data_IF_171577223333
#
_entry.id   IF_171577223333
#
_cell.length_a   1.000
_cell.length_b   1.000
_cell.length_c   1.000
_cell.angle_alpha   90.00
_cell.angle_beta   90.00
_cell.angle_gamma   90.00
#
_symmetry.space_group_name_H-M   'P 1'
#
loop_
_entity.id
_entity.type
_entity.pdbx_description
1 polymer ?
#
# COMPACT_ATOMS: atom_id res chain seq x y z
N UNK A 1 -18.09 26.47 -58.51
CA UNK A 1 -18.63 25.70 -57.98
C UNK A 1 -18.56 25.70 -56.74
N UNK A 2 -19.92 26.31 -56.20
CA UNK A 2 -20.91 25.01 -55.20
C UNK A 2 -20.03 24.87 -54.14
N UNK A 3 -20.26 25.83 -52.79
CA UNK A 3 -21.46 24.93 -52.12
C UNK A 3 -21.45 23.65 -51.26
N UNK A 4 -21.07 23.64 -49.94
CA UNK A 4 -21.57 23.45 -48.74
C UNK A 4 -20.72 23.48 -47.44
N UNK A 5 -21.49 24.05 -46.50
CA UNK A 5 -21.19 24.35 -44.69
C UNK A 5 -21.76 22.37 -44.61
N UNK A 6 -21.15 22.01 -43.53
CA UNK A 6 -22.29 21.47 -42.30
C UNK A 6 -20.82 21.60 -41.04
N UNK A 7 -21.44 22.82 -40.49
CA UNK A 7 -21.25 22.62 -38.41
C UNK A 7 -22.03 21.60 -38.45
N UNK A 8 -21.21 20.75 -37.18
CA UNK A 8 -22.15 19.45 -36.95
C UNK A 8 -21.97 20.07 -35.04
N UNK A 9 -23.31 21.56 -34.86
CA UNK A 9 -22.82 21.20 -33.09
C UNK A 9 -23.87 20.05 -32.77
N UNK A 10 -23.33 19.82 -31.49
CA UNK A 10 -23.83 18.21 -30.46
C UNK A 10 -23.59 18.85 -29.12
N UNK A 11 -24.04 20.06 -28.51
CA UNK A 11 -24.71 19.62 -27.26
C UNK A 11 -24.43 19.63 -25.72
N UNK A 12 -23.94 20.51 -25.67
CA UNK A 12 -23.12 20.57 -23.66
C UNK A 12 -23.73 19.94 -22.74
N UNK A 13 -23.11 18.82 -22.17
CA UNK A 13 -23.49 18.38 -20.93
C UNK A 13 -23.59 19.07 -19.45
N UNK A 14 -24.13 19.71 -19.04
CA UNK A 14 -23.91 20.68 -17.60
C UNK A 14 -24.00 19.16 -16.58
N UNK A 15 -22.78 19.19 -16.36
CA UNK A 15 -22.39 18.67 -14.98
C UNK A 15 -22.69 19.32 -13.66
N UNK A 16 -23.54 19.15 -12.79
CA UNK A 16 -24.25 19.44 -11.87
C UNK A 16 -23.40 19.06 -10.76
N UNK A 17 -22.50 20.02 -9.75
CA UNK A 17 -21.70 19.74 -9.02
C UNK A 17 -22.40 20.44 -7.69
N UNK A 18 -23.10 18.73 -6.71
CA UNK A 18 -23.92 18.88 -5.77
C UNK A 18 -23.11 18.19 -3.98
N UNK A 19 -22.81 19.05 -3.21
CA UNK A 19 -22.70 18.20 -1.99
C UNK A 19 -21.90 17.77 -1.35
N UNK A 20 -20.77 17.62 -0.63
CA UNK A 20 -20.07 17.33 -0.28
C UNK A 20 -20.58 17.36 1.34
N UNK A 21 -21.08 15.78 2.02
CA UNK A 21 -21.98 15.96 3.51
C UNK A 21 -20.25 15.00 4.09
N UNK A 22 -19.43 16.31 4.80
CA UNK A 22 -18.67 15.83 5.97
C UNK A 22 -19.50 15.02 7.03
N UNK A 23 -20.00 13.85 7.33
CA UNK A 23 -20.06 13.70 8.63
C UNK A 23 -18.95 12.79 9.43
N UNK A 24 -18.61 13.45 11.16
CA UNK A 24 -17.65 12.88 11.79
C UNK A 24 -18.04 11.70 12.83
N UNK A 25 -16.51 11.09 12.70
CA UNK A 25 -16.68 10.51 13.92
C UNK A 25 -17.83 9.82 14.41
N UNK A 26 -17.01 8.18 14.87
CA UNK A 26 -18.05 7.72 16.26
C UNK A 26 -17.24 6.48 16.32
N UNK A 27 -16.31 6.82 17.32
CA UNK A 27 -16.10 5.59 18.51
C UNK A 27 -15.55 4.17 17.88
N UNK A 28 -14.47 3.94 17.98
CA UNK A 28 -13.77 2.47 18.48
C UNK A 28 -13.91 2.15 20.02
N UNK A 29 -15.06 2.01 19.92
CA UNK A 29 -14.93 0.99 21.53
C UNK A 29 -14.05 -0.41 21.06
N UNK A 30 -12.59 -0.34 22.16
CA UNK A 30 -11.93 -0.81 22.25
C UNK A 30 -12.58 -2.51 22.33
N UNK A 31 -12.55 -3.25 21.23
CA UNK A 31 -12.82 -4.97 21.26
C UNK A 31 -11.58 -5.29 21.46
N UNK A 32 -10.90 -4.82 23.02
CA UNK A 32 -10.32 -5.96 23.99
C UNK A 32 -10.62 -6.68 25.04
N UNK A 33 -11.46 -7.54 24.70
CA UNK A 33 -11.99 -8.50 25.40
C UNK A 33 -10.96 -9.63 25.32
N UNK A 34 -9.83 -9.56 26.45
CA UNK A 34 -9.35 -10.44 26.78
C UNK A 34 -10.02 -11.95 27.00
N UNK A 35 -10.01 -12.78 26.10
CA UNK A 35 -10.37 -14.24 26.34
C UNK A 35 -10.14 -15.25 25.06
N UNK A 36 -8.79 -15.61 25.20
CA UNK A 36 -8.41 -16.74 24.73
C UNK A 36 -6.89 -17.84 25.89
N UNK A 37 -7.63 -18.77 26.58
CA UNK A 37 -7.20 -19.72 27.52
C UNK A 37 -6.37 -20.23 26.98
N UNK A 38 -4.86 -20.48 27.37
CA UNK A 38 -3.70 -21.53 27.66
C UNK A 38 -2.73 -21.86 26.53
N UNK A 39 -2.04 -21.99 26.99
CA UNK A 39 -0.62 -22.92 27.39
C UNK A 39 0.46 -21.96 28.09
N UNK A 40 0.35 -23.10 29.13
CA UNK A 40 1.90 -23.37 30.06
C UNK A 40 2.78 -21.88 30.37
N UNK A 41 3.02 -21.37 31.17
CA UNK A 41 3.93 -20.80 31.95
C UNK A 41 3.37 -20.77 33.51
N UNK A 42 4.32 -21.45 34.71
CA UNK A 42 3.28 -20.88 36.07
C UNK A 42 4.94 -20.34 36.66
N UNK A 43 3.79 -19.47 38.05
CA UNK A 43 5.33 -18.57 38.50
C UNK A 43 5.75 -17.51 38.20
N UNK A 44 5.84 -16.34 39.01
CA UNK A 44 5.77 -15.85 40.44
C UNK A 44 4.74 -14.77 40.87
N UNK A 45 4.55 -14.71 41.85
CA UNK A 45 3.88 -13.82 42.50
C UNK A 45 4.96 -12.79 42.79
N UNK A 46 3.75 -11.72 42.85
CA UNK A 46 4.10 -10.62 44.20
C UNK A 46 3.14 -9.15 43.85
N UNK A 47 2.69 -9.41 45.33
CA UNK A 47 1.56 -8.28 46.17
C UNK A 47 1.77 -7.26 45.55
N UNK A 48 1.00 -6.34 45.08
CA UNK A 48 0.42 -4.68 46.26
C UNK A 48 -1.36 -4.53 45.55
N UNK A 49 -1.83 -4.48 46.65
CA UNK A 49 -3.26 -3.21 46.27
C UNK A 49 -2.71 -2.38 46.58
N UNK A 50 -3.69 -1.75 45.43
CA UNK A 50 -3.92 -0.08 45.56
C UNK A 50 -5.64 -0.13 45.75
N UNK A 51 -6.18 0.15 46.96
CA UNK A 51 -7.18 0.44 47.48
C UNK A 51 -7.15 2.38 47.83
N UNK A 52 -7.85 2.72 46.86
CA UNK A 52 -8.26 4.43 47.76
C UNK A 52 -7.99 5.15 48.36
N UNK A 53 -7.33 6.55 47.41
CA UNK A 53 -8.01 7.48 48.04
C UNK A 53 -7.95 8.71 46.98
N UNK A 54 -8.59 9.46 46.50
CA UNK A 54 -9.11 11.06 45.92
C UNK A 54 -8.61 11.96 47.05
N UNK A 55 -8.18 12.63 46.47
CA UNK A 55 -7.71 14.12 46.74
C UNK A 55 -8.46 15.34 45.48
N UNK A 56 -8.49 16.77 45.90
CA UNK A 56 -9.07 17.49 45.19
C UNK A 56 -8.67 18.96 45.33
N UNK A 57 -7.53 19.33 44.70
CA UNK A 57 -6.69 19.91 45.19
C UNK A 57 -6.52 21.61 44.43
N UNK A 58 -6.74 22.31 44.02
CA UNK A 58 -6.53 23.45 43.23
C UNK A 58 -5.22 24.76 43.55
N UNK A 59 -4.99 25.21 42.05
CA UNK A 59 -3.93 26.82 42.26
C UNK A 59 -2.72 27.09 42.26
N UNK A 60 -2.47 27.80 41.07
CA UNK A 60 -1.78 28.72 40.10
C UNK A 60 -0.22 28.54 40.72
N UNK A 61 0.65 28.42 39.78
CA UNK A 61 1.75 30.12 39.19
C UNK A 61 2.35 28.98 38.15
N UNK A 62 2.59 30.24 37.14
CA UNK A 62 3.77 30.78 35.91
C UNK A 62 4.87 31.65 36.59
N UNK A 63 5.64 31.71 36.43
CA UNK A 63 6.37 30.82 34.98
C UNK A 63 7.65 30.25 34.82
N UNK A 64 8.53 29.69 34.61
CA UNK A 64 10.13 29.52 33.94
C UNK A 64 9.84 28.85 32.53
N UNK A 65 10.25 28.90 31.51
CA UNK A 65 11.40 28.55 30.41
C UNK A 65 12.46 28.50 30.76
N UNK A 66 13.47 27.89 30.70
CA UNK A 66 13.75 26.96 29.26
C UNK A 66 13.83 25.53 29.74
N UNK A 67 13.71 24.39 28.53
CA UNK A 67 14.77 23.78 27.90
C UNK A 67 14.31 22.90 26.79
N UNK A 68 15.45 22.66 25.98
CA UNK A 68 15.45 21.86 24.89
C UNK A 68 15.15 20.35 25.45
N UNK A 69 14.51 19.35 24.47
CA UNK A 69 14.40 17.83 24.31
C UNK A 69 13.31 17.87 25.79
N UNK A 70 12.24 16.16 24.94
CA UNK A 70 12.91 15.23 24.20
C UNK A 70 11.65 14.98 23.33
N UNK A 71 12.05 14.71 21.93
CA UNK A 71 11.58 14.21 21.11
C UNK A 71 11.87 12.90 21.75
N UNK A 72 10.95 11.76 22.36
CA UNK A 72 11.39 10.50 22.67
C UNK A 72 11.40 9.62 21.56
N UNK A 73 12.66 9.62 20.92
CA UNK A 73 12.61 8.42 19.62
C UNK A 73 11.60 7.53 20.12
N UNK A 74 10.78 7.45 18.69
CA UNK A 74 10.12 6.48 18.16
C UNK A 74 11.06 5.01 18.39
N UNK A 75 10.16 4.03 18.97
CA UNK A 75 11.79 2.92 18.87
C UNK A 75 12.16 2.39 17.40
N UNK A 76 13.00 2.66 16.93
CA UNK A 76 13.48 2.39 16.02
C UNK A 76 14.05 0.86 15.99
N UNK A 77 13.64 0.34 15.22
CA UNK A 77 13.76 -1.51 14.75
C UNK A 77 15.26 -1.21 14.07
N UNK A 78 16.66 -0.94 14.62
CA UNK A 78 17.23 -1.64 13.73
C UNK A 78 17.83 -2.66 14.29
N UNK A 79 17.59 -3.77 12.98
CA UNK A 79 18.68 -4.99 13.22
C UNK A 79 19.89 -4.91 14.07
N UNK A 80 19.66 -5.37 15.49
CA UNK A 80 20.42 -5.84 16.48
C UNK A 80 21.85 -6.58 16.12
N UNK A 81 22.62 -6.39 16.84
CA UNK A 81 24.41 -7.00 16.38
C UNK A 81 24.40 -8.22 16.35
N UNK A 82 23.11 -9.38 15.91
CA UNK A 82 22.85 -11.00 15.29
C UNK A 82 23.43 -10.66 14.06
N UNK A 83 23.07 -9.62 12.97
CA UNK A 83 23.41 -10.20 11.44
C UNK A 83 24.91 -10.23 11.21
N UNK A 84 25.67 -11.25 11.87
CA UNK A 84 27.04 -11.08 10.96
C UNK A 84 27.08 -12.92 10.53
N UNK A 85 26.30 -12.95 10.23
CA UNK A 85 26.19 -14.67 9.32
C UNK A 85 26.48 -13.73 8.09
N UNK A 86 27.99 -14.15 7.36
CA UNK A 86 28.13 -13.52 5.63
C UNK A 86 26.29 -14.22 5.06
N UNK A 87 26.56 -13.22 4.51
CA UNK A 87 25.45 -13.15 3.08
C UNK A 87 25.47 -14.69 2.58
N UNK A 88 24.90 -15.84 2.71
CA UNK A 88 24.68 -16.80 1.98
C UNK A 88 25.06 -16.84 0.73
N UNK A 89 25.67 -16.74 -0.15
CA UNK A 89 25.96 -17.07 -1.52
C UNK A 89 24.74 -17.65 -2.55
N UNK A 90 24.23 -17.12 -3.14
CA UNK A 90 23.36 -18.08 -3.88
C UNK A 90 24.52 -19.55 -4.81
N UNK A 91 23.86 -20.63 -4.19
CA UNK A 91 24.82 -22.07 -4.54
C UNK A 91 24.13 -21.74 -5.80
N UNK A 92 25.02 -22.18 -7.13
CA UNK A 92 24.67 -22.35 -8.11
C UNK A 92 23.95 -23.72 -8.15
N UNK A 93 22.51 -23.13 -9.81
CA UNK A 93 22.06 -24.70 -9.72
C UNK A 93 22.74 -25.05 -11.17
N UNK A 94 22.66 -26.81 -10.72
CA UNK A 94 22.90 -27.44 -11.82
C UNK A 94 22.47 -27.16 -13.38
N UNK A 95 23.30 -27.30 -14.23
CA UNK A 95 23.21 -26.71 -15.68
C UNK A 95 22.26 -27.64 -16.22
N UNK A 96 21.71 -28.87 -15.83
CA UNK A 96 21.18 -29.79 -16.60
C UNK A 96 19.31 -29.03 -15.94
N UNK A 97 19.47 -28.46 -14.62
CA UNK A 97 17.66 -27.73 -13.71
C UNK A 97 17.57 -27.61 -14.86
N UNK A 98 16.04 -28.14 -15.19
CA UNK A 98 15.07 -27.63 -15.99
C UNK A 98 14.25 -26.37 -15.56
N UNK A 99 14.48 -25.54 -15.65
CA UNK A 99 14.01 -24.32 -15.08
C UNK A 99 12.46 -24.35 -15.52
N UNK A 100 11.98 -23.51 -14.49
CA UNK A 100 10.37 -23.97 -14.62
C UNK A 100 10.07 -23.12 -15.98
N UNK A 101 9.10 -24.04 -16.23
CA UNK A 101 8.00 -23.85 -17.62
C UNK A 101 7.47 -22.17 -17.61
N UNK A 102 8.03 -21.54 -18.42
CA UNK A 102 7.84 -20.53 -18.94
C UNK A 102 5.73 -20.11 -18.59
N UNK A 103 5.18 -19.61 -17.92
CA UNK A 103 3.72 -19.59 -18.49
C UNK A 103 3.67 -18.92 -19.25
N UNK A 104 2.96 -18.87 -20.58
CA UNK A 104 2.88 -17.93 -21.88
C UNK A 104 1.93 -16.74 -21.04
N UNK A 105 2.28 -15.74 -21.55
CA UNK A 105 1.58 -14.88 -20.84
C UNK A 105 -0.14 -14.69 -21.75
N UNK A 106 -1.25 -14.68 -21.27
CA UNK A 106 -2.50 -14.53 -21.85
C UNK A 106 -2.87 -13.80 -22.58
N UNK A 107 -3.31 -13.25 -23.65
CA UNK A 107 -3.71 -12.40 -24.44
C UNK A 107 -4.21 -10.92 -24.04
N UNK A 108 -5.15 -11.20 -22.63
CA UNK A 108 -5.48 -10.56 -21.83
C UNK A 108 -4.00 -9.73 -20.91
N UNK A 109 -3.31 -10.19 -20.33
CA UNK A 109 -1.98 -10.27 -19.93
C UNK A 109 -1.39 -9.25 -21.13
N UNK A 110 -0.88 -9.90 -22.33
CA UNK A 110 -0.71 -9.14 -23.24
C UNK A 110 -0.81 -7.58 -23.39
N UNK A 111 -2.19 -7.44 -23.61
CA UNK A 111 -3.20 -6.17 -23.60
C UNK A 111 -2.79 -5.31 -22.98
N UNK A 112 -2.76 -6.12 -21.16
CA UNK A 112 -2.53 -5.20 -20.33
C UNK A 112 -1.14 -4.47 -20.42
N UNK A 113 0.20 -4.82 -20.71
CA UNK A 113 1.39 -4.75 -20.98
C UNK A 113 1.48 -3.51 -21.95
N UNK A 114 0.73 -3.90 -23.11
CA UNK A 114 0.80 -2.76 -23.84
C UNK A 114 0.50 -1.45 -23.76
N UNK A 115 -0.26 -1.66 -23.18
CA UNK A 115 -1.62 -0.42 -22.21
C UNK A 115 -0.62 0.32 -21.68
N UNK A 116 0.08 -0.52 -20.90
CA UNK A 116 0.91 0.20 -19.37
C UNK A 116 2.55 0.79 -20.45
N UNK A 117 2.48 0.04 -21.20
CA UNK A 117 4.11 0.88 -22.31
C UNK A 117 3.48 1.89 -22.87
N UNK A 118 1.94 1.94 -23.67
CA UNK A 118 1.76 3.19 -24.31
C UNK A 118 1.15 4.28 -23.33
N UNK A 119 1.27 3.58 -21.39
CA UNK A 119 0.91 4.56 -20.87
C UNK A 119 2.11 5.17 -20.07
N UNK A 120 3.58 4.98 -20.29
CA UNK A 120 5.08 5.38 -20.78
C UNK A 120 5.50 4.47 -19.41
N UNK A 121 4.91 3.36 -19.02
CA UNK A 121 5.36 2.36 -17.81
C UNK A 121 6.00 1.11 -18.55
N UNK A 122 7.35 1.00 -18.14
CA UNK A 122 8.33 -0.13 -18.77
C UNK A 122 8.08 -0.75 -17.82
N UNK A 123 7.57 -2.31 -17.91
CA UNK A 123 7.25 -3.69 -16.99
C UNK A 123 8.65 -3.97 -16.97
N UNK A 124 9.10 -4.55 -15.79
CA UNK A 124 10.13 -5.55 -15.60
C UNK A 124 10.20 -6.56 -16.22
N UNK A 125 11.85 -7.54 -16.59
CA UNK A 125 12.03 -8.52 -17.17
C UNK A 125 10.61 -9.32 -18.73
N UNK A 126 10.15 -10.09 -18.37
CA UNK A 126 8.79 -10.67 -19.38
C UNK A 126 7.50 -9.72 -18.69
N UNK A 127 7.19 -8.86 -17.75
CA UNK A 127 5.73 -8.47 -17.56
C UNK A 127 5.04 -9.28 -16.48
N UNK A 128 5.95 -10.59 -16.16
CA UNK A 128 4.74 -11.12 -15.41
C UNK A 128 4.78 -10.69 -13.61
N UNK A 129 5.80 -10.17 -13.27
CA UNK A 129 5.28 -8.87 -12.25
C UNK A 129 3.83 -8.25 -12.18
N UNK A 130 4.19 -7.44 -13.03
CA UNK A 130 3.40 -6.49 -13.86
C UNK A 130 1.79 -6.98 -13.28
N UNK A 131 1.91 -8.08 -14.52
CA UNK A 131 0.32 -9.31 -14.80
C UNK A 131 0.09 -9.41 -13.06
N UNK A 132 1.22 -9.97 -12.77
CA UNK A 132 0.73 -10.52 -10.77
C UNK A 132 0.06 -9.79 -10.03
N UNK A 133 0.44 -7.95 -10.59
CA UNK A 133 -0.29 -6.91 -10.05
C UNK A 133 -1.27 -6.53 -10.78
N UNK A 134 -1.58 -6.68 -11.77
CA UNK A 134 -2.80 -6.72 -12.42
C UNK A 134 -3.99 -7.43 -11.73
N UNK A 135 -3.30 -9.26 -12.05
CA UNK A 135 -4.43 -10.26 -11.03
C UNK A 135 -4.77 -9.56 -9.16
N UNK A 136 -3.85 -9.11 -8.53
CA UNK A 136 -4.11 -8.64 -7.31
C UNK A 136 -5.14 -7.43 -7.69
N UNK A 137 -4.83 -5.96 -8.61
CA UNK A 137 -5.77 -5.19 -8.59
C UNK A 137 -7.59 -5.69 -8.84
N UNK A 138 -7.93 -6.60 -9.83
CA UNK A 138 -8.65 -7.26 -10.04
C UNK A 138 -9.35 -7.93 -9.04
N UNK A 139 -8.98 -8.90 -8.46
CA UNK A 139 -8.77 -9.38 -6.90
C UNK A 139 -9.85 -8.28 -6.01
N UNK A 140 -8.73 -7.43 -5.51
CA UNK A 140 -9.22 -6.70 -4.50
C UNK A 140 -10.09 -5.66 -4.84
N UNK A 141 -10.87 -5.56 -6.04
CA UNK A 141 -11.89 -5.02 -6.51
C UNK A 141 -13.19 -6.30 -6.36
N UNK A 142 -12.81 -7.26 -6.80
CA UNK A 142 -13.83 -8.55 -6.77
C UNK A 142 -14.64 -8.78 -5.48
N UNK A 143 -13.11 -8.54 -4.40
CA UNK A 143 -13.65 -8.27 -2.69
C UNK A 143 -14.41 -7.51 -2.35
N UNK A 144 -14.17 -6.00 -2.86
CA UNK A 144 -14.68 -5.15 -2.52
C UNK A 144 -14.05 -4.18 -1.28
N UNK A 145 -12.46 -4.43 -1.47
CA UNK A 145 -11.23 -3.62 -0.81
C UNK A 145 -11.68 -1.75 -1.16
N UNK A 146 -11.19 -1.65 -0.46
CA UNK A 146 -11.32 0.23 -0.31
C UNK A 146 -10.29 0.65 -1.39
N UNK A 147 -10.27 1.21 -2.39
CA UNK A 147 -8.81 1.92 -3.23
C UNK A 147 -8.10 2.02 -2.73
N UNK A 148 -7.90 3.05 -1.46
CA UNK A 148 -7.10 3.51 -0.94
C UNK A 148 -6.32 2.69 -0.57
N UNK A 149 -6.27 1.42 0.13
CA UNK A 149 -6.27 -0.25 0.68
C UNK A 149 -5.32 -0.48 -0.81
N UNK A 150 -5.74 -0.86 -1.49
CA UNK A 150 -5.21 -1.35 -3.19
C UNK A 150 -4.17 -0.41 -3.59
N UNK A 151 -4.40 0.69 -3.86
CA UNK A 151 -3.34 1.68 -3.82
C UNK A 151 -1.99 1.80 -3.03
N UNK A 152 -2.70 1.53 -1.84
CA UNK A 152 -1.38 1.11 -1.06
C UNK A 152 -0.04 0.07 -1.01
N UNK A 153 -0.64 -1.37 -1.50
CA UNK A 153 -0.23 -1.88 -1.78
C UNK A 153 0.12 -2.06 -3.27
N UNK A 154 -0.20 -2.00 -4.36
CA UNK A 154 0.20 -1.25 -6.02
C UNK A 154 1.50 -0.83 -5.85
N UNK A 155 1.61 0.42 -4.51
CA UNK A 155 2.28 1.02 -5.21
C UNK A 155 3.44 0.88 -4.28
N UNK A 156 3.49 0.17 -3.16
CA UNK A 156 4.86 -1.12 -3.01
C UNK A 156 5.15 -2.07 -4.00
N UNK A 157 4.06 -2.46 -4.97
CA UNK A 157 4.55 -3.75 -6.17
C UNK A 157 5.39 -2.58 -7.13
N UNK A 158 4.97 -1.67 -7.61
CA UNK A 158 5.37 -0.99 -8.27
C UNK A 158 6.73 -0.23 -8.22
N UNK A 159 7.07 0.37 -6.92
CA UNK A 159 8.46 0.16 -6.39
C UNK A 159 9.27 -0.69 -6.15
N UNK A 160 8.55 -2.09 -6.29
CA UNK A 160 9.31 -3.24 -6.13
C UNK A 160 9.95 -3.82 -7.68
N UNK A 161 9.19 -3.31 -8.32
CA UNK A 161 9.17 -3.54 -9.84
C UNK A 161 10.23 -2.87 -10.66
N UNK A 162 9.88 -1.81 -10.29
CA UNK A 162 11.15 -0.42 -10.71
C UNK A 162 12.17 -0.71 -10.51
N UNK A 163 12.40 -1.32 -8.92
CA UNK A 163 14.24 -1.12 -8.23
C UNK A 163 14.18 -2.96 -9.07
N UNK A 164 13.56 -3.70 -9.62
CA UNK A 164 14.51 -5.01 -10.11
C UNK A 164 14.30 -4.69 -11.88
N UNK A 165 13.82 -3.35 -12.57
CA UNK A 165 14.47 -2.78 -13.61
C UNK A 165 15.82 -2.10 -13.42
N UNK A 166 15.95 -1.84 -12.51
CA UNK A 166 17.36 -1.06 -12.02
C UNK A 166 16.62 0.69 -11.92
N UNK A 167 15.68 0.86 -12.28
CA UNK A 167 15.18 2.06 -11.62
C UNK A 167 14.67 2.44 -10.27
N UNK A 168 15.20 3.74 -9.68
CA UNK A 168 14.37 4.10 -8.60
C UNK A 168 13.44 5.57 -8.59
N UNK A 169 12.24 5.39 -7.99
CA UNK A 169 10.70 5.78 -8.45
C UNK A 169 11.14 6.67 -6.89
N UNK A 170 10.69 8.01 -6.75
CA UNK A 170 10.08 8.76 -5.78
C UNK A 170 8.47 8.35 -5.44
N UNK A 171 8.44 8.65 -3.64
CA UNK A 171 7.05 7.92 -3.51
C UNK A 171 6.23 8.97 -4.50
N UNK A 172 6.15 9.90 -5.08
CA UNK A 172 5.20 10.50 -5.84
C UNK A 172 5.29 9.92 -7.22
N UNK A 173 6.55 9.28 -7.86
CA UNK A 173 6.22 9.09 -9.02
C UNK A 173 5.81 7.50 -9.08
N UNK A 174 6.12 6.60 -7.70
CA UNK A 174 6.00 5.39 -7.35
C UNK A 174 4.40 5.34 -7.31
N UNK A 175 3.61 6.54 -6.67
CA UNK A 175 1.93 6.52 -6.68
C UNK A 175 1.17 7.20 -7.76
N UNK A 176 2.24 7.83 -8.89
CA UNK A 176 1.18 8.07 -9.82
C UNK A 176 1.57 7.02 -11.11
N UNK A 177 2.88 6.13 -11.03
CA UNK A 177 2.73 4.50 -11.87
C UNK A 177 1.62 3.52 -11.08
N UNK A 178 1.57 3.45 -10.15
CA UNK A 178 0.88 3.03 -9.41
C UNK A 178 -1.22 3.00 -10.02
N UNK A 179 -1.59 4.39 -9.94
CA UNK A 179 -2.73 4.93 -10.07
C UNK A 179 -2.62 4.01 -11.60
N UNK A 180 -1.86 4.53 -12.70
CA UNK A 180 -1.77 3.82 -13.47
C UNK A 180 -2.06 2.29 -13.54
N UNK A 181 -1.34 1.68 -13.09
CA UNK A 181 -1.31 0.13 -13.23
C UNK A 181 -2.78 -0.03 -13.11
N UNK A 182 -3.56 0.84 -12.11
CA UNK A 182 -5.17 0.29 -11.34
C UNK A 182 -5.83 0.94 -12.32
N UNK A 183 -5.71 1.99 -13.17
CA UNK A 183 -6.58 2.53 -13.84
C UNK A 183 -6.39 1.83 -15.59
N UNK A 184 -4.98 1.28 -15.80
CA UNK A 184 -5.02 0.15 -16.90
C UNK A 184 -5.66 -1.33 -16.49
N UNK A 185 -5.49 -1.50 -15.70
CA UNK A 185 -6.13 -2.95 -14.80
C UNK A 185 -7.09 -2.99 -15.10
N UNK A 186 -8.08 -1.90 -15.11
CA UNK A 186 -9.70 -1.79 -15.02
C UNK A 186 -9.83 -1.62 -15.92
N UNK A 187 -9.08 -1.26 -17.71
CA UNK A 187 -9.67 -0.25 -18.71
C UNK A 187 -9.58 -1.96 -19.31
N UNK A 188 -8.88 -2.51 -19.04
CA UNK A 188 -7.96 -3.83 -20.41
C UNK A 188 -7.80 -4.54 -19.58
N UNK A 189 -7.95 -5.36 -18.47
CA UNK A 189 -7.81 -6.50 -17.84
C UNK A 189 -8.57 -7.31 -17.23
N UNK A 190 -9.26 -6.41 -15.98
CA UNK A 190 -10.57 -7.04 -15.09
C UNK A 190 -11.65 -6.98 -16.02
N UNK A 191 -12.02 -8.10 -15.82
CA UNK A 191 -13.65 -8.44 -16.30
C UNK A 191 -14.17 -9.31 -15.40
#
# INVERSE_FOLDING_TARGET
>A
MAQHSRIGTIAGRKVAIGAMALAAAGLLAACGSDDVTATSTPSASTTTSAAESADEGAAADAPDAPDAGESTPAPVTSPGEAATAPPSEPEALPEDFPGPDQVPVSGDGQRFLDALRDAGIEPSGDGSTAISTADFICQAEAEGQSGSVTMVFVTAMVGTEASAAGRQLTDEQAAADAQTYVDVANATYCK
#
